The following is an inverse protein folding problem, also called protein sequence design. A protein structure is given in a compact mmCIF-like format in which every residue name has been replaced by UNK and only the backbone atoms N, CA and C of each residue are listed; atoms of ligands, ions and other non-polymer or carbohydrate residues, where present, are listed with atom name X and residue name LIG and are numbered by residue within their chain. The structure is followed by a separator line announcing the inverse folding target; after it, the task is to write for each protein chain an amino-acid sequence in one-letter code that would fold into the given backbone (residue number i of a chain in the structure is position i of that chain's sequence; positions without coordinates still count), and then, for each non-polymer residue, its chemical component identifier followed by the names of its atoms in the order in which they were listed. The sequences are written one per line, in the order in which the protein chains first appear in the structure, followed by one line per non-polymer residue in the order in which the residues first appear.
data_IF_645383666781
#
_entry.id   IF_645383666781
#
_cell.length_a   1.000
_cell.length_b   1.000
_cell.length_c   1.000
_cell.angle_alpha   90.00
_cell.angle_beta   90.00
_cell.angle_gamma   90.00
#
_symmetry.space_group_name_H-M   'P 1'
#
loop_
_entity.id
_entity.type
_entity.pdbx_description
1 polymer ?
#
# COMPACT_ATOMS: atom_id res chain seq x y z
N UNK A 1 22.49 28.71 15.96
CA UNK A 1 21.83 27.26 15.81
C UNK A 1 22.71 27.29 14.54
N UNK A 2 23.64 26.34 15.06
CA UNK A 2 24.00 25.73 13.86
C UNK A 2 23.89 24.61 13.31
N UNK A 3 23.52 24.81 11.70
CA UNK A 3 23.28 24.00 10.35
C UNK A 3 24.88 22.80 10.64
N UNK A 4 24.75 21.49 11.25
CA UNK A 4 25.60 20.37 11.45
C UNK A 4 24.99 20.24 9.36
N UNK A 5 26.07 20.38 8.49
CA UNK A 5 25.82 19.66 7.26
C UNK A 5 26.70 18.28 7.65
N UNK A 6 25.82 17.33 7.79
CA UNK A 6 26.21 15.90 7.56
C UNK A 6 27.62 15.46 6.86
N UNK A 7 28.32 15.19 7.30
CA UNK A 7 29.77 14.46 6.25
C UNK A 7 29.17 13.29 5.73
N UNK A 8 28.46 12.84 5.19
CA UNK A 8 28.23 11.47 4.91
C UNK A 8 29.00 11.08 3.33
N UNK A 9 29.77 9.99 3.76
CA UNK A 9 29.88 9.85 2.24
C UNK A 9 29.29 9.44 0.81
N UNK A 10 29.31 9.00 -0.40
CA UNK A 10 28.41 8.99 -1.67
C UNK A 10 27.93 7.43 -1.53
N UNK A 11 26.64 7.86 -1.25
CA UNK A 11 25.95 5.92 -1.26
C UNK A 11 25.48 5.84 -2.25
N UNK A 12 25.69 4.43 -3.23
CA UNK A 12 25.22 4.65 -4.28
C UNK A 12 23.80 3.47 -3.97
N UNK A 13 23.02 3.77 -4.43
CA UNK A 13 21.82 3.16 -4.23
C UNK A 13 21.05 2.35 -5.19
N UNK A 14 21.06 1.31 -5.60
CA UNK A 14 20.98 0.35 -6.75
C UNK A 14 19.13 -0.18 -6.67
N UNK A 15 18.64 0.42 -7.47
CA UNK A 15 16.83 -0.08 -7.35
C UNK A 15 16.35 -1.11 -8.58
N UNK A 16 16.22 -2.24 -7.96
CA UNK A 16 15.47 -3.14 -8.89
C UNK A 16 14.20 -2.87 -9.79
N UNK A 17 14.63 -3.89 -10.67
CA UNK A 17 13.07 -3.94 -11.85
C UNK A 17 12.82 -5.38 -12.10
N UNK A 18 11.88 -5.95 -12.16
CA UNK A 18 10.64 -4.88 -11.47
C UNK A 18 10.41 -4.93 -10.42
N UNK A 19 9.74 -4.26 -9.50
CA UNK A 19 9.30 -4.24 -7.87
C UNK A 19 8.37 -3.37 -8.10
N UNK A 20 7.18 -4.15 -7.23
CA UNK A 20 6.29 -3.77 -6.19
C UNK A 20 5.06 -4.64 -6.74
N UNK A 21 3.77 -4.18 -6.95
CA UNK A 21 2.71 -4.87 -7.36
C UNK A 21 2.73 -5.94 -8.34
N UNK A 22 2.61 -7.31 -8.20
CA UNK A 22 2.03 -7.71 -9.08
C UNK A 22 0.34 -7.78 -9.88
N UNK A 23 0.14 -8.30 -11.24
CA UNK A 23 -1.24 -8.27 -11.58
C UNK A 23 -2.08 -8.65 -10.43
N UNK A 24 -1.98 -9.59 -9.68
CA UNK A 24 -2.89 -10.40 -8.94
C UNK A 24 -3.18 -9.21 -7.69
N UNK A 25 -2.05 -8.78 -7.45
CA UNK A 25 -2.42 -7.68 -5.84
C UNK A 25 -2.91 -6.49 -6.16
N UNK A 26 -3.30 -6.27 -7.81
CA UNK A 26 -3.49 -4.85 -8.03
C UNK A 26 -5.33 -5.28 -8.05
N UNK A 27 -5.41 -6.39 -8.95
CA UNK A 27 -6.91 -6.65 -9.11
C UNK A 27 -7.36 -6.93 -8.01
N UNK A 28 -6.67 -7.48 -7.15
CA UNK A 28 -7.29 -8.16 -5.48
C UNK A 28 -8.00 -6.71 -4.32
N UNK A 29 -7.02 -5.35 -5.03
CA UNK A 29 -7.35 -4.31 -4.29
C UNK A 29 -8.50 -3.59 -4.94
N UNK A 30 -8.68 -3.22 -6.41
CA UNK A 30 -8.99 -2.94 -7.03
C UNK A 30 -10.85 -3.56 -6.84
N UNK A 31 -10.69 -4.76 -6.50
CA UNK A 31 -12.13 -5.28 -6.60
C UNK A 31 -12.89 -5.22 -5.19
N UNK A 32 -12.05 -4.64 -3.93
CA UNK A 32 -12.40 -3.92 -2.91
C UNK A 32 -12.44 -2.63 -2.71
N UNK A 33 -12.01 -1.71 -3.64
CA UNK A 33 -12.41 -0.23 -3.82
C UNK A 33 -14.04 -0.11 -4.42
N UNK A 34 -13.97 -0.81 -5.98
CA UNK A 34 -14.88 -1.27 -6.77
C UNK A 34 -16.24 -1.46 -5.66
N UNK A 35 -16.10 -2.91 -5.00
CA UNK A 35 -17.06 -3.10 -4.12
C UNK A 35 -17.59 -1.57 -3.20
N UNK A 36 -16.78 -0.97 -2.38
CA UNK A 36 -16.56 0.04 -1.55
C UNK A 36 -17.76 0.99 -2.34
N UNK A 37 -17.19 1.26 -3.48
CA UNK A 37 -17.80 2.45 -4.53
C UNK A 37 -19.79 2.40 -4.98
N UNK A 38 -19.54 0.92 -5.48
CA UNK A 38 -20.57 -0.22 -5.97
C UNK A 38 -21.63 0.11 -4.95
N UNK A 39 -21.76 -0.84 -3.72
CA UNK A 39 -22.18 -1.09 -2.28
C UNK A 39 -22.42 -0.19 -1.48
N UNK A 40 -21.28 0.47 -1.28
CA UNK A 40 -21.05 1.24 0.32
C UNK A 40 -20.62 0.58 1.21
N UNK A 41 -20.56 1.32 2.44
CA UNK A 41 -19.74 0.74 3.69
C UNK A 41 -20.98 -0.14 4.60
N UNK A 42 -20.34 -1.38 4.92
CA UNK A 42 -19.39 -2.14 4.90
C UNK A 42 -19.07 -3.03 4.04
N UNK A 43 -17.76 -3.69 3.55
CA UNK A 43 -17.65 -4.74 3.05
C UNK A 43 -16.50 -5.57 3.73
N UNK A 44 -16.86 -6.56 3.85
CA UNK A 44 -16.44 -7.86 4.56
C UNK A 44 -15.46 -8.30 3.51
N UNK A 45 -14.22 -8.00 3.84
CA UNK A 45 -13.10 -9.42 3.64
C UNK A 45 -12.50 -10.10 4.02
N UNK A 46 -12.57 -11.66 3.87
CA UNK A 46 -12.10 -12.51 4.51
C UNK A 46 -10.80 -13.05 4.71
N UNK A 47 -10.22 -12.34 5.94
CA UNK A 47 -8.75 -12.24 6.05
C UNK A 47 -7.80 -10.95 5.51
N UNK A 48 -7.21 -10.56 5.39
CA UNK A 48 -6.21 -9.48 4.31
C UNK A 48 -6.35 -9.72 2.90
N UNK A 49 -6.76 -8.72 2.61
CA UNK A 49 -6.73 -8.91 1.10
C UNK A 49 -5.50 -9.49 0.34
N UNK A 50 -4.31 -8.46 0.79
CA UNK A 50 -3.00 -8.61 0.53
C UNK A 50 -1.92 -8.54 2.26
N UNK A 51 -1.09 -8.68 2.22
CA UNK A 51 0.07 -9.03 2.80
C UNK A 51 1.20 -7.66 3.11
N UNK A 52 0.53 -6.21 3.15
CA UNK A 52 0.69 -5.13 3.50
C UNK A 52 0.27 -4.71 4.28
N UNK A 53 0.51 -3.91 5.02
CA UNK A 53 0.11 -3.22 6.35
C UNK A 53 -0.85 -2.16 6.04
N UNK A 54 -0.25 -1.07 5.38
CA UNK A 54 -0.35 0.03 4.91
C UNK A 54 -1.89 -0.33 3.69
N UNK A 55 -1.59 -1.45 2.68
CA UNK A 55 -2.54 -1.26 2.14
C UNK A 55 -4.20 -1.79 2.74
N UNK A 56 -3.82 -2.73 3.65
CA UNK A 56 -5.16 -3.11 4.63
C UNK A 56 -5.80 -2.12 5.42
N UNK A 57 -4.86 -1.08 6.05
CA UNK A 57 -5.18 -0.11 6.88
C UNK A 57 -6.02 1.05 6.00
N UNK A 58 -5.14 1.55 4.86
CA UNK A 58 -5.62 1.75 4.02
C UNK A 58 -7.50 1.74 3.38
N UNK A 59 -7.16 0.56 3.29
CA UNK A 59 -8.78 0.00 2.62
C UNK A 59 -9.59 -0.01 4.19
N UNK A 60 -9.60 -0.63 5.30
CA UNK A 60 -10.05 -0.54 6.60
C UNK A 60 -10.82 0.77 6.51
N UNK A 61 -9.56 1.69 6.46
CA UNK A 61 -10.06 3.31 6.69
C UNK A 61 -11.17 3.77 5.67
N UNK A 62 -11.03 3.48 4.39
CA UNK A 62 -12.48 3.09 3.67
C UNK A 62 -13.90 2.64 3.97
N UNK A 63 -13.59 1.53 4.97
CA UNK A 63 -15.07 0.80 5.50
C UNK A 63 -14.83 -0.38 5.20
N UNK A 64 -13.51 -1.21 4.41
CA UNK A 64 -13.24 -2.52 4.49
C UNK A 64 -13.82 -2.90 5.55
N UNK A 65 -13.70 -4.51 6.17
CA UNK A 65 -13.80 -5.09 7.79
C UNK A 65 -13.55 -6.35 7.48
#
# INVERSE_FOLDING_TARGET
MTSETSNRPALTIHLCAPRGFCAGVDRAIQIVELALEKYGRPVYVRHEIVLNKFVVDGLRDKGAV
#
